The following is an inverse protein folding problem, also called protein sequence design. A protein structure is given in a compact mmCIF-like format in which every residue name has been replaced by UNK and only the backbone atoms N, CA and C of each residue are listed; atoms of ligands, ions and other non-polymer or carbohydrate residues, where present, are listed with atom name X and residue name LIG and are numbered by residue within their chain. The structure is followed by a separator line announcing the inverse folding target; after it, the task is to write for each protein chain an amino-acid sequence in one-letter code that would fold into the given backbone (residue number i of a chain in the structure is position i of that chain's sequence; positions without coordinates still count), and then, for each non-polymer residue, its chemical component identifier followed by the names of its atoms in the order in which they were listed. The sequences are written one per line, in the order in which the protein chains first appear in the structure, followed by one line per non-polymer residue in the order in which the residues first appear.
data_IF_991366866081
#
_entry.id   IF_991366866081
#
_cell.length_a   1.000
_cell.length_b   1.000
_cell.length_c   1.000
_cell.angle_alpha   90.00
_cell.angle_beta   90.00
_cell.angle_gamma   90.00
#
_symmetry.space_group_name_H-M   'P 1'
#
loop_
_entity.id
_entity.type
_entity.pdbx_description
1 polymer ?
#
# COMPACT_ATOMS: atom_id res chain seq x y z
N UNK A 1 -31.92 -6.23 -46.01
CA UNK A 1 -32.45 -5.93 -44.40
C UNK A 1 -30.68 -6.48 -43.36
N UNK A 2 -30.22 -5.43 -42.98
CA UNK A 2 -28.61 -5.29 -42.64
C UNK A 2 -29.11 -6.02 -41.00
N UNK A 3 -28.75 -7.23 -41.09
CA UNK A 3 -28.83 -8.55 -39.67
C UNK A 3 -27.57 -8.44 -39.43
N UNK A 4 -26.54 -7.04 -38.55
CA UNK A 4 -25.29 -7.19 -37.60
C UNK A 4 -25.95 -6.36 -36.74
N UNK A 5 -25.68 -6.42 -35.77
CA UNK A 5 -25.35 -5.90 -34.21
C UNK A 5 -25.26 -6.33 -33.09
N UNK A 6 -25.76 -7.70 -32.74
CA UNK A 6 -26.03 -8.30 -32.20
C UNK A 6 -24.84 -8.81 -31.17
N UNK A 7 -23.53 -9.47 -32.08
CA UNK A 7 -22.65 -9.87 -31.41
C UNK A 7 -21.25 -9.20 -31.41
N UNK A 8 -21.23 -7.92 -31.80
CA UNK A 8 -20.43 -6.77 -31.43
C UNK A 8 -20.39 -6.10 -30.76
N UNK A 9 -21.49 -6.16 -29.67
CA UNK A 9 -21.19 -5.30 -28.19
C UNK A 9 -21.08 -6.02 -27.14
N UNK A 10 -21.31 -7.39 -27.34
CA UNK A 10 -20.96 -8.41 -26.34
C UNK A 10 -19.51 -8.49 -26.59
N UNK A 11 -18.69 -8.84 -27.27
CA UNK A 11 -17.58 -9.03 -27.46
C UNK A 11 -16.44 -7.80 -26.76
N UNK A 12 -16.68 -6.40 -26.39
CA UNK A 12 -15.86 -5.52 -25.52
C UNK A 12 -16.84 -5.88 -24.39
N UNK A 13 -18.29 -6.43 -23.74
CA UNK A 13 -18.45 -6.62 -22.75
C UNK A 13 -17.96 -7.66 -22.06
N UNK A 14 -17.76 -8.74 -22.72
CA UNK A 14 -16.86 -10.13 -22.43
C UNK A 14 -15.33 -10.05 -22.34
N UNK A 15 -14.59 -8.82 -23.45
CA UNK A 15 -13.30 -8.45 -22.99
C UNK A 15 -13.26 -7.59 -21.57
N UNK A 16 -14.08 -6.79 -21.27
CA UNK A 16 -13.93 -6.05 -20.29
C UNK A 16 -14.53 -7.15 -18.82
N UNK A 17 -15.22 -7.75 -19.02
CA UNK A 17 -15.50 -9.05 -17.98
C UNK A 17 -14.28 -10.01 -17.81
N UNK A 18 -13.61 -10.17 -19.01
CA UNK A 18 -12.17 -11.03 -18.83
C UNK A 18 -11.18 -9.99 -18.23
N UNK A 19 -10.96 -8.93 -18.47
CA UNK A 19 -9.66 -8.01 -18.41
C UNK A 19 -9.78 -7.92 -16.99
N UNK A 20 -11.38 -8.22 -16.23
CA UNK A 20 -11.86 -8.26 -14.93
C UNK A 20 -11.30 -9.47 -14.04
N UNK A 21 -11.37 -10.08 -14.87
CA UNK A 21 -10.94 -11.07 -14.03
C UNK A 21 -9.26 -11.46 -13.73
N UNK A 22 -8.29 -10.95 -14.75
CA UNK A 22 -6.98 -11.11 -14.64
C UNK A 22 -6.43 -9.51 -13.50
N UNK A 23 -6.86 -10.23 -12.05
CA UNK A 23 -6.48 -9.79 -11.21
C UNK A 23 -4.75 -10.37 -11.00
N UNK A 24 -3.62 -8.91 -10.54
CA UNK A 24 -2.31 -9.10 -10.99
C UNK A 24 -1.92 -9.87 -9.52
N UNK A 25 -1.42 -10.80 -9.31
CA UNK A 25 -1.38 -11.88 -8.34
C UNK A 25 0.11 -11.78 -7.90
N UNK A 26 -0.03 -11.76 -6.33
CA UNK A 26 1.19 -11.63 -5.73
C UNK A 26 2.11 -10.34 -4.90
N UNK A 27 3.45 -9.46 -5.00
CA UNK A 27 3.45 -8.50 -4.92
C UNK A 27 3.90 -7.59 -6.08
N UNK A 28 3.42 -6.46 -5.92
CA UNK A 28 2.92 -5.32 -6.98
C UNK A 28 3.64 -4.25 -6.35
N UNK A 29 4.66 -3.72 -7.21
CA UNK A 29 5.52 -2.75 -6.61
C UNK A 29 4.91 -1.46 -7.89
N UNK A 30 4.78 -0.18 -7.26
CA UNK A 30 4.36 1.04 -8.39
C UNK A 30 4.33 1.89 -8.21
N UNK A 31 4.68 3.57 -8.77
CA UNK A 31 4.94 5.03 -8.41
C UNK A 31 3.36 5.44 -8.27
N UNK A 32 3.73 6.44 -7.90
CA UNK A 32 2.54 7.73 -7.94
C UNK A 32 1.66 7.85 -9.29
N UNK A 33 2.90 7.57 -10.27
CA UNK A 33 2.20 8.51 -11.79
C UNK A 33 1.67 6.57 -12.22
N UNK A 34 2.06 5.59 -11.48
CA UNK A 34 0.83 4.49 -12.24
C UNK A 34 -0.26 4.74 -11.54
N UNK A 35 -1.38 5.95 -11.80
CA UNK A 35 -2.16 6.44 -11.80
C UNK A 35 -3.26 5.12 -11.13
N UNK A 36 -3.55 3.94 -11.95
CA UNK A 36 -4.69 2.61 -11.73
C UNK A 36 -3.87 2.24 -10.78
N UNK A 37 -3.00 1.67 -10.54
CA UNK A 37 -2.25 0.82 -9.38
C UNK A 37 -2.35 1.68 -8.14
N UNK A 38 -1.76 3.21 -8.16
CA UNK A 38 -2.07 4.03 -6.73
C UNK A 38 -3.86 4.19 -6.58
N UNK A 39 -4.25 4.14 -7.34
CA UNK A 39 -6.17 4.42 -7.02
C UNK A 39 -6.78 3.37 -6.71
N UNK A 40 -6.15 2.10 -7.22
CA UNK A 40 -7.01 0.89 -6.91
C UNK A 40 -5.91 -0.03 -5.58
N UNK A 41 -4.58 0.34 -5.24
CA UNK A 41 -3.68 -0.73 -4.55
C UNK A 41 -3.30 -0.06 -2.97
N UNK A 42 -3.38 1.32 -2.97
CA UNK A 42 -2.49 2.23 -1.71
C UNK A 42 -3.67 2.46 -0.99
N UNK A 43 -3.77 2.30 0.29
CA UNK A 43 -4.48 1.93 1.36
C UNK A 43 -4.75 3.50 1.45
N UNK A 44 -6.09 4.21 1.67
CA UNK A 44 -6.01 5.98 2.16
C UNK A 44 -4.90 6.42 2.92
N UNK A 45 -4.66 5.54 4.09
CA UNK A 45 -3.79 6.21 5.23
C UNK A 45 -2.49 6.02 4.48
N UNK A 46 -2.06 5.13 3.81
CA UNK A 46 -0.72 5.31 3.00
C UNK A 46 -0.39 6.59 2.29
N UNK A 47 -1.94 6.36 1.46
CA UNK A 47 -1.53 7.68 0.46
C UNK A 47 -1.30 8.84 1.23
N UNK A 48 -1.43 9.06 2.66
CA UNK A 48 -1.97 10.74 2.66
C UNK A 48 -1.00 10.71 3.89
N UNK A 49 0.24 10.15 3.66
CA UNK A 49 1.54 10.13 4.57
C UNK A 49 2.16 11.13 3.86
N UNK A 50 2.94 12.04 4.65
CA UNK A 50 4.09 12.87 4.27
C UNK A 50 5.08 12.08 3.43
N UNK A 51 5.46 12.44 1.95
CA UNK A 51 6.61 12.13 1.24
C UNK A 51 8.03 12.94 2.05
N UNK A 52 8.72 11.63 2.84
CA UNK A 52 10.28 12.31 2.86
C UNK A 52 11.19 11.90 2.17
N UNK A 53 11.36 11.72 1.10
CA UNK A 53 11.93 11.61 -0.12
C UNK A 53 11.28 11.63 -1.62
N UNK A 54 12.09 12.41 -2.39
CA UNK A 54 12.02 12.40 -3.41
C UNK A 54 12.37 10.89 -4.33
N UNK A 55 12.70 10.09 -3.39
CA UNK A 55 13.16 8.45 -4.36
C UNK A 55 12.31 8.08 -3.36
N UNK A 56 10.71 7.10 -3.97
CA UNK A 56 10.03 6.54 -3.42
C UNK A 56 9.30 5.63 -4.02
N UNK A 57 8.63 4.21 -3.81
CA UNK A 57 7.52 3.26 -4.38
C UNK A 57 6.36 3.14 -3.72
N UNK A 58 5.35 2.52 -4.18
CA UNK A 58 4.31 1.48 -3.23
C UNK A 58 4.80 0.29 -3.57
N UNK A 59 4.03 -0.29 -2.82
CA UNK A 59 4.33 -2.01 -2.43
C UNK A 59 2.48 -2.05 -1.92
N UNK A 60 1.87 -3.30 -2.73
CA UNK A 60 0.33 -4.06 -2.39
C UNK A 60 1.15 -5.42 -2.23
N UNK A 61 0.90 -6.20 -1.35
CA UNK A 61 0.66 -7.36 -0.92
C UNK A 61 -0.65 -7.79 -0.71
N UNK A 62 -1.27 -8.86 -1.85
CA UNK A 62 -2.81 -9.06 -1.56
C UNK A 62 -2.54 -10.66 -0.49
N UNK A 63 -4.09 -10.52 0.18
CA UNK A 63 -4.35 -11.39 1.11
C UNK A 63 -3.34 -12.91 0.50
N UNK A 64 -2.34 -13.77 0.89
CA UNK A 64 -2.26 -14.63 0.40
C UNK A 64 -2.07 -15.75 1.83
N UNK A 65 -3.06 -16.80 1.36
CA UNK A 65 -3.29 -17.35 2.78
C UNK A 65 -2.74 -17.01 4.46
N UNK A 66 -1.99 -17.11 5.09
CA UNK A 66 -1.68 -16.75 6.11
C UNK A 66 -1.46 -15.31 6.48
N UNK A 67 -1.05 -14.65 5.47
CA UNK A 67 -1.00 -13.53 5.10
C UNK A 67 -1.74 -12.58 4.80
N UNK A 68 -1.81 -11.26 5.74
CA UNK A 68 -2.96 -10.19 5.83
C UNK A 68 -2.23 -9.19 4.41
N UNK A 69 -3.54 -8.71 4.12
CA UNK A 69 -3.29 -7.66 3.07
C UNK A 69 -2.46 -6.46 3.38
N UNK A 70 -1.70 -5.79 2.82
CA UNK A 70 -0.54 -5.12 3.03
C UNK A 70 -0.38 -3.77 1.78
N UNK A 71 -0.79 -2.80 2.39
CA UNK A 71 -0.23 -1.70 1.46
C UNK A 71 1.12 -0.52 2.08
N UNK A 72 1.97 -0.29 1.21
CA UNK A 72 3.36 0.23 1.66
C UNK A 72 3.90 1.55 0.90
N UNK A 73 4.62 2.24 1.60
CA UNK A 73 5.66 2.95 1.29
C UNK A 73 6.93 2.81 1.64
N UNK A 74 7.70 3.44 0.63
CA UNK A 74 9.39 2.85 0.67
C UNK A 74 10.10 3.92 0.52
N UNK A 75 10.71 4.65 1.01
CA UNK A 75 11.35 5.59 1.14
C UNK A 75 12.85 5.25 0.40
N UNK A 76 13.54 5.77 -0.37
CA UNK A 76 14.94 5.51 -0.45
C UNK A 76 15.76 6.97 -0.29
N UNK A 77 17.32 6.76 -0.06
CA UNK A 77 17.86 7.77 0.40
C UNK A 77 17.64 9.42 1.31
N UNK A 78 16.71 8.33 2.99
CA UNK A 78 16.59 9.33 3.42
C UNK A 78 16.67 8.25 4.61
N UNK A 79 16.79 9.13 6.02
CA UNK A 79 16.76 8.26 7.60
C UNK A 79 15.73 8.70 7.87
N UNK A 80 15.54 10.06 7.41
CA UNK A 80 14.88 11.01 8.86
C UNK A 80 13.16 10.52 8.65
N UNK A 81 12.94 9.80 9.51
CA UNK A 81 11.32 9.52 9.73
C UNK A 81 10.72 9.76 10.78
N UNK A 82 11.12 11.18 11.67
CA UNK A 82 10.48 11.80 12.25
C UNK A 82 9.00 12.12 11.80
N UNK A 83 8.86 12.73 10.25
CA UNK A 83 7.41 13.30 9.81
C UNK A 83 6.59 12.13 9.14
N UNK A 84 6.71 10.55 9.74
CA UNK A 84 6.26 9.59 9.64
C UNK A 84 5.81 9.59 10.80
N UNK A 85 6.47 9.23 11.64
CA UNK A 85 5.96 9.15 13.49
C UNK A 85 5.00 10.33 13.86
N UNK A 86 5.38 11.51 13.42
CA UNK A 86 4.33 12.43 13.89
C UNK A 86 2.89 12.25 13.14
N UNK A 87 3.23 12.05 11.62
CA UNK A 87 1.88 11.46 10.98
C UNK A 87 1.11 10.28 11.57
N UNK A 88 1.77 9.41 12.42
CA UNK A 88 0.81 8.41 13.45
C UNK A 88 0.57 8.71 14.43
N UNK A 89 1.27 9.45 15.07
CA UNK A 89 0.41 10.38 16.46
C UNK A 89 -0.46 11.36 16.19
N UNK A 90 -0.19 12.12 14.99
CA UNK A 90 -1.81 13.07 14.76
C UNK A 90 -3.11 12.30 14.29
N UNK A 91 -2.61 10.96 13.60
CA UNK A 91 -3.58 10.15 13.02
C UNK A 91 -4.77 9.70 14.22
N UNK A 92 -4.37 9.20 14.93
CA UNK A 92 -4.22 8.90 16.55
C UNK A 92 -3.99 7.18 16.44
N UNK A 93 -2.67 7.06 16.36
CA UNK A 93 -2.46 6.09 16.14
C UNK A 93 -0.91 5.84 17.35
N UNK A 94 -0.59 5.02 18.21
CA UNK A 94 -0.08 5.20 18.99
C UNK A 94 1.39 4.14 19.17
N UNK A 95 2.86 4.51 19.71
CA UNK A 95 3.61 3.57 19.43
C UNK A 95 3.31 2.03 20.72
N UNK A 96 2.95 0.98 19.94
CA UNK A 96 2.75 -0.59 20.84
C UNK A 96 3.91 -0.98 21.05
N UNK A 97 4.93 -1.00 20.22
CA UNK A 97 5.96 -1.76 20.99
C UNK A 97 7.20 -1.51 19.57
N UNK A 98 8.76 -1.85 19.93
CA UNK A 98 9.85 -1.50 19.24
C UNK A 98 10.29 -3.59 19.12
N UNK A 99 10.65 -3.36 18.00
CA UNK A 99 11.56 -4.70 17.80
C UNK A 99 12.79 -4.21 16.68
N UNK A 100 13.54 -5.86 16.56
CA UNK A 100 15.04 -5.99 15.93
C UNK A 100 15.73 -4.20 15.95
N UNK A 101 16.06 -4.17 17.51
CA UNK A 101 16.78 -2.91 18.46
C UNK A 101 16.74 -1.62 17.68
N UNK A 102 14.66 -1.83 17.64
CA UNK A 102 14.09 0.13 17.20
C UNK A 102 14.25 -0.12 15.54
N UNK A 103 14.37 -1.33 14.97
CA UNK A 103 14.29 -0.90 13.41
C UNK A 103 12.86 -0.96 13.43
N UNK A 104 12.10 -1.53 14.01
CA UNK A 104 10.49 -2.23 13.40
C UNK A 104 10.25 -1.67 14.68
N UNK A 105 9.07 -0.52 14.17
CA UNK A 105 8.39 -0.08 15.13
C UNK A 105 6.84 -0.55 15.02
N UNK A 106 6.26 -0.74 16.08
CA UNK A 106 4.45 -1.40 15.52
C UNK A 106 3.70 -0.33 16.39
N UNK A 107 2.82 0.40 15.43
CA UNK A 107 1.74 1.66 15.65
C UNK A 107 0.50 0.53 16.16
N UNK A 108 -0.27 0.84 16.93
CA UNK A 108 -1.88 0.33 16.81
C UNK A 108 -2.81 1.73 16.72
N UNK A 109 -3.77 1.51 16.16
CA UNK A 109 -5.41 2.84 16.70
C UNK A 109 -5.20 3.10 17.73
N UNK A 110 -5.68 3.78 18.26
CA UNK A 110 -6.11 4.23 19.75
C UNK A 110 -7.72 4.13 20.10
N UNK A 111 -8.55 3.80 18.75
CA UNK A 111 -9.71 3.60 18.32
C UNK A 111 -10.37 2.35 18.29
N UNK A 112 -9.80 1.30 17.61
CA UNK A 112 -10.43 -0.09 17.01
C UNK A 112 -9.19 -1.21 17.46
N UNK A 113 -8.04 -1.07 17.95
CA UNK A 113 -6.85 -1.91 18.04
C UNK A 113 -6.43 -3.02 16.91
N UNK A 114 -7.39 -2.37 15.43
CA UNK A 114 -7.31 -3.12 14.48
C UNK A 114 -6.83 -2.59 13.42
N UNK A 115 -6.50 -1.78 13.08
CA UNK A 115 -5.13 -1.17 12.28
C UNK A 115 -3.76 -0.93 12.54
N UNK A 116 -3.28 -2.07 11.57
CA UNK A 116 -1.44 -1.87 12.52
C UNK A 116 -1.28 -1.37 11.43
N UNK A 117 -0.04 -0.20 11.91
CA UNK A 117 1.39 0.07 10.72
C UNK A 117 2.24 -0.32 11.57
N UNK A 118 2.91 -0.79 10.48
CA UNK A 118 4.41 -0.93 10.97
C UNK A 118 5.55 0.03 10.12
N UNK A 119 6.53 0.35 10.88
CA UNK A 119 7.26 1.44 10.52
C UNK A 119 8.91 0.75 10.81
N UNK A 120 9.75 0.74 9.61
CA UNK A 120 11.18 -0.53 9.11
C UNK A 120 11.73 0.41 9.10
N UNK A 121 12.79 0.67 9.28
CA UNK A 121 14.29 1.38 9.41
C UNK A 121 15.08 0.02 9.26
N UNK A 122 15.71 0.87 7.71
CA UNK A 122 16.77 -0.58 7.42
C UNK A 122 18.09 -0.22 8.16
N UNK A 123 19.03 -0.91 8.80
CA UNK A 123 19.78 -0.98 9.54
C UNK A 123 21.61 -0.07 8.96
N UNK A 124 21.08 -0.03 7.31
CA UNK A 124 21.75 0.37 6.54
C UNK A 124 21.60 1.35 6.52
N UNK A 125 20.70 2.41 6.57
CA UNK A 125 19.87 3.22 6.09
C UNK A 125 19.49 3.94 5.17
N UNK A 126 19.39 2.60 4.45
CA UNK A 126 19.32 2.54 2.76
C UNK A 126 17.51 2.77 2.82
N UNK A 127 16.64 2.48 3.48
CA UNK A 127 15.60 3.09 3.40
C UNK A 127 14.61 2.41 4.09
N UNK A 128 13.28 3.78 4.31
CA UNK A 128 12.16 3.82 5.41
C UNK A 128 11.19 3.13 4.89
N UNK A 129 10.71 1.87 5.48
CA UNK A 129 9.26 1.49 4.79
C UNK A 129 7.99 1.66 5.83
N UNK A 130 6.85 2.49 5.56
CA UNK A 130 6.14 2.06 6.23
C UNK A 130 4.80 1.32 5.92
N UNK A 131 3.92 0.34 6.35
CA UNK A 131 3.25 -0.34 5.81
C UNK A 131 2.06 -0.49 6.73
N UNK A 132 0.62 -1.03 6.11
CA UNK A 132 -0.26 -0.75 7.01
C UNK A 132 -1.04 -2.27 6.47
N UNK A 133 -1.09 -3.16 7.39
CA UNK A 133 -1.98 -4.79 7.43
C UNK A 133 -3.73 -4.12 7.66
N UNK A 134 -3.92 -5.08 6.83
CA UNK A 134 -6.15 -4.88 7.02
C UNK A 134 -5.76 -6.07 8.44
N UNK A 135 -6.10 -6.20 9.42
CA UNK A 135 -5.83 -7.14 10.63
C UNK A 135 -7.48 -7.95 10.68
#
# INVERSE_FOLDING_TARGET
MKKIRLPLLCIPVFLFGLFLFFHETGRIIYNESDTYRYYMYTDSGIRNVPRISENYQFEYIPTEGTISEMSSIVFHDTQDCAPLKDYLNNTGYYLYRTQDQGQNEIWLSARNKKALYSLHQDKQGRFIRLSRSSL
#
